data_IF_661760310813
#
_entry.id   IF_661760310813
#
_cell.length_a   1.000
_cell.length_b   1.000
_cell.length_c   1.000
_cell.angle_alpha   90.00
_cell.angle_beta   90.00
_cell.angle_gamma   90.00
#
_symmetry.space_group_name_H-M   'P 1'
#
loop_
_entity.id
_entity.type
_entity.pdbx_description
1 polymer ?
#
# COMPACT_ATOMS: atom_id res chain seq x y z
N UNK A 1 -15.56 35.16 31.25
CA UNK A 1 -17.12 34.83 30.86
C UNK A 1 -17.35 33.54 29.59
N UNK A 2 -17.01 32.46 29.65
CA UNK A 2 -16.70 31.55 29.00
C UNK A 2 -18.21 31.29 28.80
N UNK A 3 -18.56 31.16 27.38
CA UNK A 3 -19.72 30.72 26.70
C UNK A 3 -20.13 29.66 26.53
N UNK A 4 -20.17 28.99 27.26
CA UNK A 4 -20.32 26.93 27.00
C UNK A 4 -21.22 27.28 25.70
N UNK A 5 -20.60 26.34 24.80
CA UNK A 5 -21.66 26.10 23.31
C UNK A 5 -22.70 25.70 23.53
N UNK A 6 -23.69 26.38 22.94
CA UNK A 6 -25.16 25.76 22.74
C UNK A 6 -25.13 24.57 22.24
N UNK A 7 -25.32 23.66 22.66
CA UNK A 7 -26.43 22.54 22.26
C UNK A 7 -26.62 22.49 20.84
N UNK A 8 -26.20 22.50 19.78
CA UNK A 8 -26.81 23.01 18.43
C UNK A 8 -27.59 22.08 17.97
N UNK A 9 -28.86 21.98 18.13
CA UNK A 9 -30.02 20.93 17.79
C UNK A 9 -29.69 20.28 16.35
N UNK A 10 -29.31 19.35 16.12
CA UNK A 10 -29.32 18.60 14.84
C UNK A 10 -30.44 18.75 14.40
N UNK A 11 -30.88 19.63 13.32
CA UNK A 11 -32.14 19.66 11.94
C UNK A 11 -32.18 18.74 11.28
N UNK A 12 -33.35 18.39 10.55
CA UNK A 12 -33.22 17.62 9.34
C UNK A 12 -33.16 18.45 8.50
N UNK A 13 -32.45 18.12 7.42
CA UNK A 13 -32.33 18.62 5.79
C UNK A 13 -33.47 17.77 5.00
N UNK A 14 -33.54 18.83 3.16
CA UNK A 14 -34.26 17.95 2.28
C UNK A 14 -33.29 17.83 1.22
N UNK A 15 -33.86 17.14 0.69
CA UNK A 15 -33.27 16.85 -0.68
C UNK A 15 -33.89 17.54 -2.00
N UNK A 16 -33.05 18.47 -2.27
CA UNK A 16 -32.97 19.74 -3.35
C UNK A 16 -33.01 19.08 -4.66
N UNK A 17 -31.78 18.65 -5.03
CA UNK A 17 -31.31 18.00 -6.14
C UNK A 17 -30.76 16.92 -6.29
N UNK A 18 -30.87 15.75 -7.09
CA UNK A 18 -29.97 14.60 -7.28
C UNK A 18 -29.29 14.49 -8.73
N UNK A 19 -27.72 14.29 -8.59
CA UNK A 19 -27.08 14.04 -9.79
C UNK A 19 -26.22 12.56 -9.50
N UNK A 20 -26.44 11.67 -10.20
CA UNK A 20 -25.82 9.89 -9.62
C UNK A 20 -25.71 10.13 -8.18
N UNK A 21 -24.31 9.79 -7.65
CA UNK A 21 -24.10 10.26 -6.34
C UNK A 21 -23.90 11.36 -5.75
N UNK A 22 -24.57 12.41 -6.34
CA UNK A 22 -24.28 13.73 -5.66
C UNK A 22 -25.54 14.41 -5.44
N UNK A 23 -25.64 14.73 -4.39
CA UNK A 23 -26.96 15.54 -3.62
C UNK A 23 -26.68 16.46 -3.21
N UNK A 24 -27.96 17.37 -3.64
CA UNK A 24 -27.97 18.44 -2.95
C UNK A 24 -28.84 18.79 -1.55
N UNK A 25 -28.79 19.48 -1.08
CA UNK A 25 -29.79 19.07 0.28
C UNK A 25 -29.81 20.66 1.45
N UNK A 26 -31.01 20.85 1.04
CA UNK A 26 -31.48 21.88 2.09
C UNK A 26 -31.33 22.04 3.83
N UNK A 27 -30.62 22.91 4.31
CA UNK A 27 -30.95 22.61 5.75
C UNK A 27 -31.49 24.38 6.30
N UNK A 28 -32.05 24.56 7.29
CA UNK A 28 -32.47 25.49 7.90
C UNK A 28 -30.83 26.30 8.12
N UNK A 29 -31.02 27.80 8.08
CA UNK A 29 -30.11 28.98 7.83
C UNK A 29 -29.10 28.36 8.72
N UNK A 30 -29.34 28.28 9.82
CA UNK A 30 -28.33 27.78 11.30
C UNK A 30 -27.98 26.75 11.40
N UNK A 31 -28.40 25.83 10.93
CA UNK A 31 -28.41 24.08 11.25
C UNK A 31 -27.48 23.15 9.68
N UNK A 32 -26.44 24.07 9.06
CA UNK A 32 -25.85 23.88 8.36
C UNK A 32 -24.35 22.56 8.75
N UNK A 33 -24.71 21.46 8.15
CA UNK A 33 -23.54 20.70 8.57
C UNK A 33 -22.11 21.48 8.04
N UNK A 34 -20.99 21.22 8.84
CA UNK A 34 -19.85 21.06 8.62
C UNK A 34 -19.54 20.34 6.82
N UNK A 35 -18.44 20.83 6.29
CA UNK A 35 -17.64 20.21 5.14
C UNK A 35 -17.10 18.74 6.47
N UNK A 36 -17.24 17.79 5.59
CA UNK A 36 -16.48 16.49 5.65
C UNK A 36 -17.56 16.13 6.56
N UNK A 37 -18.39 16.34 7.29
CA UNK A 37 -19.56 15.63 8.53
C UNK A 37 -20.72 15.24 7.62
N UNK A 38 -20.63 13.59 7.88
CA UNK A 38 -21.73 12.88 7.47
C UNK A 38 -23.18 13.23 7.35
N UNK A 39 -23.96 12.81 6.56
CA UNK A 39 -25.65 12.73 6.65
C UNK A 39 -26.12 11.73 5.91
N UNK A 40 -27.60 11.31 6.48
CA UNK A 40 -28.11 10.42 6.42
C UNK A 40 -29.70 10.07 5.53
N UNK A 41 -29.77 9.89 5.10
CA UNK A 41 -31.02 9.49 4.28
C UNK A 41 -31.26 8.23 3.84
N UNK A 42 -33.19 7.83 4.38
CA UNK A 42 -33.58 6.82 4.33
C UNK A 42 -34.14 6.57 2.93
N UNK A 43 -33.85 5.73 1.75
CA UNK A 43 -34.71 5.14 0.62
C UNK A 43 -35.02 4.04 0.67
N UNK A 44 -36.42 3.59 -0.10
CA UNK A 44 -37.07 2.50 0.04
C UNK A 44 -37.22 1.88 -1.43
N UNK A 45 -36.34 0.57 -1.33
CA UNK A 45 -36.28 -0.17 -2.48
C UNK A 45 -37.00 -1.12 -2.25
N UNK A 46 -38.04 -2.11 -3.01
CA UNK A 46 -38.89 -3.38 -2.86
C UNK A 46 -39.44 -3.89 -1.19
N UNK A 47 -39.54 -2.43 -0.88
CA UNK A 47 -40.06 -2.23 0.83
C UNK A 47 -38.92 -2.64 1.94
N UNK A 48 -37.69 -2.71 1.76
CA UNK A 48 -36.59 -2.37 2.50
C UNK A 48 -36.24 -1.10 2.40
N UNK A 49 -36.29 -1.09 4.00
CA UNK A 49 -35.18 0.73 3.88
C UNK A 49 -33.75 0.41 3.79
N UNK A 50 -33.14 1.22 3.12
CA UNK A 50 -31.63 1.51 2.88
C UNK A 50 -31.14 3.11 3.40
N UNK A 51 -30.18 2.98 4.71
CA UNK A 51 -29.84 4.55 4.63
C UNK A 51 -28.30 4.00 4.21
N UNK A 52 -28.49 5.59 3.13
CA UNK A 52 -27.61 6.10 2.61
C UNK A 52 -26.82 7.08 3.23
N UNK A 53 -25.04 6.88 3.44
CA UNK A 53 -25.28 8.14 3.97
C UNK A 53 -23.96 8.63 2.87
N UNK A 54 -24.38 10.25 3.54
CA UNK A 54 -23.46 11.15 2.13
C UNK A 54 -22.16 11.79 2.90
N UNK A 55 -21.42 12.67 2.71
CA UNK A 55 -20.63 13.52 2.88
C UNK A 55 -20.60 15.12 2.47
N UNK A 56 -20.97 15.83 3.61
CA UNK A 56 -20.96 17.03 2.74
C UNK A 56 -19.43 17.50 2.42
N UNK A 57 -19.17 18.02 0.71
CA UNK A 57 -18.13 18.26 0.28
C UNK A 57 -17.91 19.62 0.01
N UNK A 58 -19.51 20.14 -0.08
CA UNK A 58 -19.34 21.79 -0.82
C UNK A 58 -20.26 22.40 0.08
N UNK A 59 -20.04 23.89 0.62
CA UNK A 59 -21.68 24.53 0.91
C UNK A 59 -22.02 25.50 -0.48
N UNK A 60 -23.00 25.28 -0.85
CA UNK A 60 -23.36 25.99 -2.35
C UNK A 60 -23.79 27.37 -2.37
N UNK A 61 -24.62 27.64 -0.88
CA UNK A 61 -25.23 29.32 -0.62
C UNK A 61 -26.96 28.19 -0.06
N UNK A 62 -27.48 29.47 0.10
CA UNK A 62 -29.01 29.50 0.28
C UNK A 62 -29.54 28.36 1.40
N UNK A 63 -28.99 28.12 2.52
CA UNK A 63 -28.87 27.08 3.05
C UNK A 63 -28.62 25.59 2.85
N UNK A 64 -27.96 25.11 1.41
CA UNK A 64 -27.83 24.30 0.47
C UNK A 64 -26.19 23.83 0.71
N UNK A 65 -26.42 22.32 0.82
CA UNK A 65 -24.84 21.45 0.90
C UNK A 65 -24.97 20.71 -0.25
N UNK A 66 -24.02 20.62 -0.65
CA UNK A 66 -23.76 19.40 -1.82
C UNK A 66 -22.56 18.01 -1.40
N UNK A 67 -23.43 16.89 -1.04
CA UNK A 67 -23.38 15.65 -1.09
C UNK A 67 -22.74 14.70 -1.30
N UNK A 68 -21.29 13.92 -1.53
CA UNK A 68 -21.21 12.92 -1.98
C UNK A 68 -21.83 11.60 -1.35
N UNK A 69 -22.14 10.55 -2.10
CA UNK A 69 -23.15 9.44 -1.33
C UNK A 69 -22.12 8.48 -1.46
N UNK A 70 -22.24 7.47 -0.25
CA UNK A 70 -21.48 6.51 -0.34
C UNK A 70 -21.67 4.86 -0.90
N UNK A 71 -23.21 5.06 -0.76
CA UNK A 71 -24.16 3.72 -1.59
C UNK A 71 -24.79 4.80 -2.45
N UNK A 72 -25.56 3.88 -3.64
CA UNK A 72 -26.11 4.35 -5.06
C UNK A 72 -27.37 5.07 -4.30
N UNK A 73 -27.76 6.36 -4.99
CA UNK A 73 -28.98 6.91 -4.63
C UNK A 73 -30.10 6.79 -5.35
N UNK A 74 -30.28 5.11 -6.05
CA UNK A 74 -31.76 4.73 -6.97
C UNK A 74 -32.13 4.56 -5.79
N UNK A 75 -33.53 5.16 -6.47
CA UNK A 75 -34.86 4.93 -5.67
C UNK A 75 -34.89 6.69 -4.55
N UNK A 76 -33.95 7.35 -4.47
CA UNK A 76 -33.75 8.46 -3.68
C UNK A 76 -34.62 9.81 -4.36
N UNK A 77 -36.02 10.38 -3.90
CA UNK A 77 -36.68 11.47 -4.41
C UNK A 77 -36.23 12.51 -3.73
N UNK A 78 -36.61 13.55 -4.62
CA UNK A 78 -36.74 15.26 -3.72
C UNK A 78 -37.92 15.29 -2.87
N UNK A 79 -37.25 15.97 -1.90
CA UNK A 79 -38.02 16.13 -0.47
C UNK A 79 -37.83 15.26 0.61
N UNK A 80 -36.87 14.06 -0.13
CA UNK A 80 -36.91 13.12 1.53
C UNK A 80 -35.57 13.49 2.31
N UNK A 81 -36.10 13.40 3.93
CA UNK A 81 -35.89 13.65 4.84
C UNK A 81 -34.44 13.08 5.06
N UNK A 82 -32.94 14.28 5.10
CA UNK A 82 -31.67 14.36 5.75
C UNK A 82 -31.54 14.47 6.78
N UNK A 83 -31.14 13.64 7.51
CA UNK A 83 -30.36 13.72 9.28
C UNK A 83 -29.12 14.12 8.87
N UNK A 84 -28.68 14.60 9.98
CA UNK A 84 -27.41 15.25 10.33
C UNK A 84 -26.85 14.20 11.06
N UNK A 85 -25.55 13.79 11.21
CA UNK A 85 -24.82 13.19 12.35
C UNK A 85 -24.28 14.00 13.31
N UNK A 86 -23.48 15.21 13.01
CA UNK A 86 -22.93 15.59 13.84
C UNK A 86 -21.73 15.97 13.77
N UNK A 87 -20.93 14.74 13.13
CA UNK A 87 -19.86 14.24 12.77
C UNK A 87 -19.63 13.97 11.38
N UNK A 88 -18.11 13.54 11.17
CA UNK A 88 -17.42 13.19 10.05
C UNK A 88 -18.08 11.24 9.79
N UNK A 89 -18.05 10.76 8.80
CA UNK A 89 -17.45 9.34 8.34
C UNK A 89 -16.70 8.57 10.26
N UNK A 90 -17.52 7.83 10.25
CA UNK A 90 -16.64 7.12 11.23
C UNK A 90 -16.03 5.80 11.01
N UNK A 91 -15.04 4.99 10.95
CA UNK A 91 -14.63 4.03 11.59
C UNK A 91 -14.74 3.17 12.83
N UNK A 92 -14.76 1.85 13.18
CA UNK A 92 -14.48 1.05 14.17
C UNK A 92 -13.06 0.99 14.32
N UNK A 93 -11.99 1.42 15.37
CA UNK A 93 -10.85 0.96 15.83
C UNK A 93 -10.51 0.05 16.81
N UNK A 94 -8.81 -0.61 17.08
CA UNK A 94 -8.69 -1.18 18.19
C UNK A 94 -8.87 -2.67 17.54
N UNK A 95 -8.38 -3.71 18.69
CA UNK A 95 -8.25 -5.29 18.20
C UNK A 95 -9.61 -5.98 17.63
N UNK A 96 -10.45 -5.26 17.94
CA UNK A 96 -11.78 -5.84 16.55
C UNK A 96 -11.90 -5.75 15.32
N UNK A 97 -11.33 -5.00 15.15
CA UNK A 97 -11.27 -5.00 13.59
C UNK A 97 -10.20 -6.21 12.94
N UNK A 98 -9.00 -6.40 13.71
CA UNK A 98 -8.34 -7.52 12.98
C UNK A 98 -9.18 -8.63 12.51
N UNK A 99 -8.64 -9.43 11.28
CA UNK A 99 -9.51 -10.40 11.06
C UNK A 99 -10.69 -10.47 10.00
N UNK A 100 -11.25 -8.90 9.80
CA UNK A 100 -12.53 -8.96 9.59
C UNK A 100 -12.11 -7.77 8.61
N UNK A 101 -13.22 -7.71 7.79
CA UNK A 101 -13.52 -7.23 6.37
C UNK A 101 -14.67 -5.97 6.86
N UNK A 102 -13.88 -4.71 6.29
CA UNK A 102 -14.80 -2.86 6.24
C UNK A 102 -15.32 -2.70 5.02
N UNK A 103 -16.51 -1.89 4.76
CA UNK A 103 -16.62 -0.80 4.17
C UNK A 103 -16.43 0.48 4.41
N UNK A 104 -16.14 1.28 3.84
CA UNK A 104 -15.65 2.70 3.77
C UNK A 104 -16.31 3.46 4.97
N UNK A 105 -17.74 3.18 5.57
CA UNK A 105 -18.46 3.66 6.85
C UNK A 105 -18.46 3.15 7.96
N UNK A 106 -17.81 2.10 7.92
CA UNK A 106 -17.19 1.11 9.21
C UNK A 106 -17.80 -0.43 9.24
N UNK A 107 -18.79 -0.12 8.56
CA UNK A 107 -19.86 -1.73 8.46
C UNK A 107 -18.88 -2.62 8.08
N UNK A 108 -19.08 -3.61 9.21
CA UNK A 108 -18.32 -5.58 8.60
C UNK A 108 -19.18 -5.94 7.58
N UNK A 109 -18.06 -6.58 6.64
CA UNK A 109 -19.03 -7.35 5.24
C UNK A 109 -18.78 -8.62 5.35
N UNK A 110 -18.08 -9.33 6.37
CA UNK A 110 -17.64 -10.95 6.78
C UNK A 110 -18.69 -11.35 8.24
N UNK A 111 -18.73 -10.40 8.97
CA UNK A 111 -19.84 -10.46 9.79
C UNK A 111 -20.62 -9.50 10.85
N UNK A 112 -21.76 -10.48 11.04
CA UNK A 112 -22.48 -9.34 11.84
C UNK A 112 -22.57 -8.67 13.15
N UNK A 113 -21.00 -9.88 14.31
CA UNK A 113 -20.61 -9.48 15.11
C UNK A 113 -18.92 -9.91 15.16
N UNK A 114 -18.70 -8.15 15.18
CA UNK A 114 -16.90 -8.09 15.39
C UNK A 114 -16.48 -8.42 16.89
N UNK A 115 -17.43 -8.13 17.95
CA UNK A 115 -17.29 -8.09 18.92
C UNK A 115 -17.24 -6.91 19.75
N UNK A 116 -16.51 -6.73 21.00
CA UNK A 116 -16.38 -5.03 21.80
C UNK A 116 -15.08 -4.18 20.97
N UNK A 117 -16.27 -3.55 20.26
CA UNK A 117 -15.38 -2.39 19.57
C UNK A 117 -15.18 -1.19 20.59
N UNK A 118 -13.66 -1.11 20.38
CA UNK A 118 -12.99 -0.11 21.62
C UNK A 118 -13.49 1.41 21.27
N UNK A 119 -13.45 2.04 19.86
CA UNK A 119 -13.82 3.15 19.86
C UNK A 119 -14.15 2.95 18.07
N UNK A 120 -14.44 4.83 18.04
CA UNK A 120 -14.81 5.00 17.32
C UNK A 120 -14.38 6.22 16.52
N UNK A 121 -13.31 6.54 15.25
CA UNK A 121 -12.86 7.75 15.05
C UNK A 121 -13.27 8.53 13.22
N UNK A 122 -13.13 9.47 13.51
CA UNK A 122 -13.57 9.83 12.16
C UNK A 122 -12.41 9.82 10.94
N UNK A 123 -12.74 9.45 9.78
CA UNK A 123 -11.70 9.52 8.69
C UNK A 123 -11.09 10.29 8.20
N UNK A 124 -11.48 11.79 8.30
CA UNK A 124 -11.09 13.11 8.47
C UNK A 124 -9.91 13.46 9.64
N UNK A 125 -9.05 13.16 9.45
CA UNK A 125 -7.76 13.73 10.44
C UNK A 125 -6.85 14.65 10.19
N UNK A 126 -5.99 15.37 10.84
CA UNK A 126 -4.66 15.57 10.56
C UNK A 126 -3.61 15.11 10.55
N UNK A 127 -2.97 15.36 9.98
CA UNK A 127 -1.06 14.35 10.01
C UNK A 127 -0.88 14.78 11.44
N UNK A 128 0.00 14.12 11.75
CA UNK A 128 0.74 14.28 13.35
C UNK A 128 1.27 15.61 13.12
N UNK A 129 1.69 16.33 14.72
CA UNK A 129 2.59 17.79 14.04
C UNK A 129 3.77 17.40 14.12
N UNK A 130 4.61 18.24 14.09
CA UNK A 130 5.74 18.19 13.51
C UNK A 130 6.79 18.01 15.06
N UNK A 131 6.08 18.60 15.82
CA UNK A 131 7.04 18.02 17.17
C UNK A 131 6.73 16.74 17.51
N UNK A 132 5.76 15.70 17.16
CA UNK A 132 6.19 14.26 17.06
C UNK A 132 6.23 13.54 15.91
N UNK A 133 7.17 13.93 15.41
CA UNK A 133 7.56 13.04 14.29
C UNK A 133 8.61 12.67 14.45
N UNK A 134 9.00 11.20 13.98
CA UNK A 134 10.40 10.85 14.21
C UNK A 134 11.86 11.37 13.75
N UNK A 135 12.64 12.32 14.54
CA UNK A 135 13.55 12.69 13.19
C UNK A 135 15.01 12.09 12.29
N UNK A 136 14.76 10.58 12.68
CA UNK A 136 16.05 10.12 11.93
C UNK A 136 14.95 8.63 11.44
N UNK A 137 15.50 8.61 10.15
CA UNK A 137 15.41 7.62 9.14
C UNK A 137 15.59 6.64 9.47
N UNK A 138 14.78 5.20 9.74
CA UNK A 138 15.45 3.89 10.51
C UNK A 138 15.03 3.04 9.58
N UNK A 139 16.14 2.00 8.80
CA UNK A 139 15.67 0.94 7.71
C UNK A 139 14.42 0.14 8.77
N UNK A 140 13.29 -0.21 7.84
CA UNK A 140 12.66 -1.47 8.19
C UNK A 140 13.36 -2.54 7.53
N UNK A 141 13.71 -3.44 8.28
CA UNK A 141 14.07 -4.54 7.85
C UNK A 141 12.85 -5.61 7.58
N UNK A 142 13.03 -6.24 6.21
CA UNK A 142 12.11 -7.13 5.59
C UNK A 142 12.43 -8.91 5.75
N UNK A 143 14.05 -8.77 6.18
CA UNK A 143 14.08 -9.88 5.88
C UNK A 143 14.24 -10.75 4.47
N UNK A 144 13.69 -9.93 3.47
CA UNK A 144 14.28 -10.21 2.03
C UNK A 144 14.84 -9.83 1.65
N UNK A 145 16.23 -10.33 0.78
CA UNK A 145 18.05 -10.32 0.39
C UNK A 145 17.82 -8.87 -0.39
N UNK A 146 16.76 -9.08 -1.68
CA UNK A 146 16.46 -8.20 -2.45
C UNK A 146 16.44 -6.67 -2.13
N UNK A 147 15.22 -6.55 -1.30
CA UNK A 147 14.43 -5.42 -0.75
C UNK A 147 15.70 -4.35 0.34
N UNK A 148 16.42 -5.33 1.27
CA UNK A 148 16.90 -4.78 2.47
C UNK A 148 18.63 -4.63 1.56
N UNK A 149 19.24 -5.34 1.02
CA UNK A 149 20.33 -4.87 0.57
C UNK A 149 20.09 -3.79 -0.76
N UNK A 150 19.13 -4.03 -1.45
CA UNK A 150 19.56 -3.07 -3.03
C UNK A 150 18.19 -2.10 -2.56
N UNK A 151 17.18 -1.90 -2.29
CA UNK A 151 16.19 -0.70 -2.18
C UNK A 151 15.29 -0.77 -0.41
N UNK A 152 16.07 -0.96 0.32
CA UNK A 152 15.75 -0.78 1.70
C UNK A 152 14.91 -0.06 1.96
N UNK A 153 13.88 -0.40 2.54
CA UNK A 153 12.33 0.70 3.22
C UNK A 153 13.03 0.99 4.31
N UNK A 154 12.05 2.43 4.62
CA UNK A 154 11.93 3.31 5.51
C UNK A 154 10.98 3.41 6.23
N UNK A 155 11.34 3.32 7.98
CA UNK A 155 10.42 2.67 9.26
C UNK A 155 9.30 3.43 9.06
N UNK A 156 7.82 4.13 8.61
CA UNK A 156 7.63 4.87 8.49
C UNK A 156 7.13 5.93 6.97
N UNK A 157 7.70 5.40 6.00
CA UNK A 157 7.91 5.33 4.61
C UNK A 157 6.56 5.34 4.06
N UNK A 158 6.69 5.66 2.26
CA UNK A 158 6.12 5.38 1.77
C UNK A 158 6.92 4.48 0.51
N UNK A 159 6.60 3.17 0.19
CA UNK A 159 6.99 2.62 -0.68
C UNK A 159 5.88 2.18 -2.38
N UNK A 160 6.49 2.66 -3.37
CA UNK A 160 5.55 2.70 -4.38
C UNK A 160 5.63 1.08 -5.44
N UNK A 161 4.98 0.31 -5.24
CA UNK A 161 5.31 -1.25 -5.77
C UNK A 161 4.57 -1.10 -6.52
N UNK A 162 5.38 -1.94 -7.80
CA UNK A 162 5.30 -1.40 -9.35
C UNK A 162 5.24 -2.72 -9.75
N UNK A 163 4.71 -3.21 -10.83
CA UNK A 163 4.60 -4.36 -11.74
C UNK A 163 3.42 -4.71 -11.99
N UNK A 164 3.07 -5.60 -13.43
CA UNK A 164 2.16 -6.27 -14.04
C UNK A 164 1.79 -7.11 -13.04
N UNK A 165 0.59 -7.85 -14.39
CA UNK A 165 -0.48 -9.27 -13.59
C UNK A 165 0.99 -10.20 -13.45
N UNK A 166 0.52 -10.93 -12.96
CA UNK A 166 1.39 -12.31 -12.30
C UNK A 166 3.00 -12.50 -12.23
N UNK A 167 3.30 -11.29 -11.61
CA UNK A 167 4.79 -11.13 -11.12
C UNK A 167 4.74 -11.66 -9.45
N UNK A 168 3.66 -12.06 -9.16
CA UNK A 168 3.89 -12.61 -7.61
C UNK A 168 3.74 -10.71 -6.40
N UNK A 169 2.64 -10.21 -7.17
CA UNK A 169 2.27 -9.18 -6.14
C UNK A 169 2.24 -9.22 -5.12
N UNK A 170 0.64 -10.53 -5.13
CA UNK A 170 0.04 -10.46 -3.86
C UNK A 170 0.62 -11.56 -3.07
N UNK A 171 1.46 -12.30 -3.59
CA UNK A 171 2.49 -13.35 -2.80
C UNK A 171 3.33 -11.97 -1.87
N UNK A 172 4.04 -11.17 -2.37
CA UNK A 172 5.06 -10.34 -2.02
C UNK A 172 4.14 -9.26 -0.92
N UNK A 173 2.83 -9.15 -0.96
CA UNK A 173 1.70 -8.76 0.33
C UNK A 173 2.09 -9.38 1.43
N UNK A 174 1.23 -10.67 0.47
CA UNK A 174 1.09 -11.39 2.19
C UNK A 174 2.48 -12.23 2.82
N UNK A 175 3.37 -11.88 2.15
CA UNK A 175 4.75 -12.41 3.03
C UNK A 175 5.21 -11.18 3.68
N UNK A 176 5.00 -9.78 3.38
CA UNK A 176 5.30 -8.96 4.21
C UNK A 176 4.22 -9.12 5.53
N UNK A 177 3.16 -8.80 5.65
CA UNK A 177 2.07 -9.25 6.33
C UNK A 177 2.98 -10.01 7.45
N UNK A 178 3.25 -10.96 6.82
CA UNK A 178 3.43 -12.25 7.82
C UNK A 178 4.70 -11.75 8.77
N UNK A 179 5.82 -11.00 7.82
CA UNK A 179 7.14 -10.44 8.57
C UNK A 179 6.78 -9.73 9.41
N UNK A 180 5.84 -8.70 9.08
CA UNK A 180 5.27 -7.91 10.37
C UNK A 180 5.21 -8.18 11.58
N UNK A 181 4.31 -9.07 10.79
CA UNK A 181 3.85 -9.41 12.46
C UNK A 181 4.54 -11.22 13.20
N UNK A 182 5.80 -11.38 11.87
CA UNK A 182 6.59 -12.09 13.12
C UNK A 182 7.78 -11.54 13.36
N UNK A 183 8.04 -10.65 12.54
CA UNK A 183 9.45 -9.72 13.22
C UNK A 183 9.47 -8.47 14.19
N UNK A 184 8.08 -7.62 13.82
CA UNK A 184 8.06 -6.19 14.41
C UNK A 184 6.59 -6.27 15.26
N UNK A 185 6.20 -7.54 15.83
CA UNK A 185 5.20 -7.74 16.38
C UNK A 185 4.13 -6.62 15.77
N UNK A 186 3.70 -6.26 15.00
CA UNK A 186 3.28 -5.54 14.03
C UNK A 186 1.67 -6.04 13.78
N UNK A 187 0.96 -5.04 13.61
CA UNK A 187 -0.25 -5.60 12.66
C UNK A 187 -0.33 -4.62 11.17
N UNK A 188 -1.16 -5.52 10.34
CA UNK A 188 -1.46 -4.90 8.87
C UNK A 188 -3.02 -4.40 8.82
N UNK A 189 -3.31 -3.42 7.94
CA UNK A 189 -4.00 -3.11 7.63
C UNK A 189 -4.28 -2.57 5.86
N UNK A 190 -5.31 -3.45 5.43
CA UNK A 190 -5.32 -3.44 3.81
C UNK A 190 -6.29 -2.21 3.42
N UNK A 191 -6.10 -1.24 2.34
CA UNK A 191 -7.09 -0.77 1.58
C UNK A 191 -7.30 -1.07 0.29
N UNK A 192 -8.37 -2.07 -0.13
CA UNK A 192 -8.88 -2.58 -1.44
C UNK A 192 -9.25 -1.06 -2.14
N UNK A 193 -8.65 -0.39 -2.88
CA UNK A 193 -9.32 0.72 -3.66
C UNK A 193 -9.82 0.89 -5.51
N UNK A 194 -10.86 0.37 -5.14
CA UNK A 194 -11.31 0.44 -6.79
C UNK A 194 -11.05 -0.70 -7.14
N UNK A 195 -10.49 -2.21 -6.37
CA UNK A 195 -10.33 -3.43 -7.08
C UNK A 195 -11.36 -4.37 -7.20
N UNK A 196 -11.07 -5.14 -7.97
CA UNK A 196 -12.48 -6.05 -8.30
C UNK A 196 -13.33 -7.10 -7.32
N UNK A 197 -14.08 -7.19 -7.21
CA UNK A 197 -14.66 -7.84 -6.13
C UNK A 197 -14.29 -9.31 -6.01
N UNK A 198 -14.18 -9.74 -7.11
CA UNK A 198 -13.26 -11.52 -6.87
C UNK A 198 -12.08 -10.97 -6.41
N UNK A 199 -11.21 -10.03 -6.91
CA UNK A 199 -9.82 -9.74 -6.25
C UNK A 199 -9.67 -10.16 -4.85
N UNK A 200 -10.64 -9.54 -4.60
CA UNK A 200 -10.35 -8.85 -2.68
C UNK A 200 -10.99 -10.03 -2.02
N UNK A 201 -12.01 -11.36 -2.46
CA UNK A 201 -12.81 -11.97 -2.50
C UNK A 201 -11.63 -13.10 -1.99
N UNK A 202 -10.94 -13.25 -3.45
CA UNK A 202 -9.27 -14.51 -3.53
C UNK A 202 -8.57 -14.31 -2.83
N UNK A 203 -8.27 -12.61 -2.52
CA UNK A 203 -7.13 -12.45 -1.36
C UNK A 203 -7.20 -13.01 0.32
N UNK A 204 -8.58 -12.39 0.94
CA UNK A 204 -9.53 -12.72 1.76
C UNK A 204 -9.50 -14.74 1.87
N UNK A 205 -9.50 -15.13 1.57
CA UNK A 205 -9.48 -16.65 1.06
C UNK A 205 -7.59 -16.65 1.50
N UNK A 206 -7.39 -16.51 0.82
CA UNK A 206 -5.71 -16.23 0.61
C UNK A 206 -5.07 -16.22 1.84
N UNK A 207 -5.07 -14.97 2.23
CA UNK A 207 -4.47 -14.55 3.72
C UNK A 207 -5.56 -15.37 4.94
N UNK A 208 -6.70 -15.95 5.39
CA UNK A 208 -7.09 -17.10 5.84
C UNK A 208 -6.40 -18.22 5.76
N UNK A 209 -6.10 -18.70 4.50
CA UNK A 209 -5.41 -20.01 4.56
C UNK A 209 -3.69 -20.24 4.84
N UNK A 210 -3.68 -18.77 4.45
CA UNK A 210 -2.40 -18.70 5.21
C UNK A 210 -1.84 -18.15 6.65
N UNK A 211 -3.04 -17.93 7.64
CA UNK A 211 -3.16 -17.55 9.02
C UNK A 211 -2.31 -16.23 8.81
N UNK A 212 -2.46 -15.19 8.08
CA UNK A 212 -2.06 -13.88 8.07
C UNK A 212 -3.18 -13.08 8.68
N UNK A 213 -4.68 -13.65 8.19
CA UNK A 213 -5.78 -12.68 8.41
C UNK A 213 -5.79 -12.19 9.67
N UNK A 214 -5.60 -12.66 10.81
CA UNK A 214 -5.13 -12.04 12.41
C UNK A 214 -4.67 -11.61 12.81
N UNK A 215 -4.21 -10.76 11.84
CA UNK A 215 -3.14 -9.95 12.11
C UNK A 215 -3.43 -8.81 11.57
N UNK A 216 -4.46 -8.63 11.08
CA UNK A 216 -4.79 -7.90 9.57
C UNK A 216 -6.46 -7.38 9.76
N UNK A 217 -6.44 -6.01 9.33
CA UNK A 217 -8.04 -5.67 8.98
C UNK A 217 -7.95 -5.47 7.71
N UNK A 218 -8.83 -5.42 6.77
CA UNK A 218 -9.07 -5.18 5.71
C UNK A 218 -10.05 -4.17 5.50
N UNK A 219 -10.16 -2.92 4.23
CA UNK A 219 -11.17 -2.19 4.25
C UNK A 219 -11.40 -2.02 2.54
N UNK A 220 -12.55 -2.23 2.05
CA UNK A 220 -13.11 -2.33 0.89
C UNK A 220 -13.93 -1.57 0.21
N UNK A 221 -13.58 -0.96 -0.84
CA UNK A 221 -13.75 -0.01 -1.53
C UNK A 221 -13.75 -0.08 -3.12
N UNK A 222 -14.99 -1.65 -3.69
CA UNK A 222 -14.78 -1.77 -4.91
C UNK A 222 -14.56 -1.37 -6.33
N UNK A 223 -14.46 -1.88 -7.08
CA UNK A 223 -14.30 -0.99 -8.75
C UNK A 223 -16.40 -0.41 -8.84
N UNK A 224 -17.06 -1.56 -8.51
CA UNK A 224 -18.59 -1.23 -8.65
C UNK A 224 -19.29 0.17 -7.99
N UNK A 225 -18.40 -0.06 -6.92
CA UNK A 225 -18.99 1.16 -5.58
C UNK A 225 -19.05 2.61 -6.24
N UNK A 226 -19.74 3.47 -6.13
CA UNK A 226 -19.77 4.67 -6.26
C UNK A 226 -18.34 5.63 -5.62
N UNK A 227 -18.39 7.09 -6.37
CA UNK A 227 -16.52 7.15 -6.53
C UNK A 227 -16.23 7.60 -4.99
N UNK A 228 -17.29 7.93 -4.26
CA UNK A 228 -17.07 8.51 -2.82
C UNK A 228 -16.62 7.70 -2.09
N UNK A 229 -16.90 6.15 -2.40
CA UNK A 229 -16.37 5.28 -1.36
C UNK A 229 -15.09 5.09 -2.16
N UNK A 230 -14.80 4.60 -3.14
CA UNK A 230 -13.16 5.09 -3.55
C UNK A 230 -12.08 5.82 -3.13
N UNK A 231 -12.98 6.82 -3.30
CA UNK A 231 -12.26 8.32 -2.39
C UNK A 231 -11.28 8.22 -1.05
N UNK A 232 -12.47 7.84 -0.26
CA UNK A 232 -12.58 7.54 1.04
C UNK A 232 -11.90 6.44 1.64
N UNK A 233 -11.75 4.97 0.82
CA UNK A 233 -11.47 4.15 2.17
C UNK A 233 -10.52 3.89 2.26
N UNK A 234 -8.95 4.62 1.35
CA UNK A 234 -8.19 4.72 1.56
C UNK A 234 -7.55 5.34 3.22
N UNK A 235 -9.02 6.56 3.31
CA UNK A 235 -8.89 7.30 4.70
C UNK A 235 -9.32 6.44 6.02
N UNK A 236 -10.63 5.78 5.31
CA UNK A 236 -10.99 4.51 6.14
C UNK A 236 -9.91 3.29 6.85
N UNK A 237 -8.95 3.14 5.80
CA UNK A 237 -7.66 2.23 6.30
C UNK A 237 -6.96 3.10 7.24
N UNK A 238 -6.58 4.03 7.02
CA UNK A 238 -5.37 4.32 7.09
C UNK A 238 -6.07 5.21 9.09
N UNK A 239 -7.24 5.41 9.29
CA UNK A 239 -7.82 6.07 10.12
C UNK A 239 -7.71 4.57 11.78
N UNK A 240 -7.82 2.98 10.95
CA UNK A 240 -7.54 2.49 11.58
C UNK A 240 -6.26 2.00 12.05
N UNK A 241 -5.39 2.34 10.94
CA UNK A 241 -3.94 1.93 11.04
C UNK A 241 -3.62 3.08 11.93
N UNK A 242 -3.78 4.20 12.04
CA UNK A 242 -3.45 5.51 13.37
C UNK A 242 -4.19 4.82 14.57
N UNK A 243 -4.86 4.30 15.38
CA UNK A 243 -5.22 3.56 16.22
C UNK A 243 -4.09 2.91 16.50
N UNK A 244 -3.46 2.11 16.16
CA UNK A 244 -2.88 1.05 16.63
C UNK A 244 -1.21 1.66 16.75
N UNK A 245 -0.86 2.67 15.75
CA UNK A 245 0.26 3.63 16.08
C UNK A 245 0.06 4.12 17.34
N UNK A 246 -0.95 4.76 17.70
CA UNK A 246 -1.18 6.12 18.36
C UNK A 246 -1.30 6.06 19.86
N UNK A 247 -2.50 4.37 19.77
CA UNK A 247 -2.70 4.11 21.04
C UNK A 247 -2.26 3.04 21.65
N UNK A 248 -2.49 1.76 20.46
CA UNK A 248 -1.73 0.75 20.68
C UNK A 248 -0.27 0.77 20.83
N UNK A 249 0.06 1.50 20.25
CA UNK A 249 2.08 1.75 20.56
C UNK A 249 2.51 0.42 19.57
N UNK A 250 2.16 0.16 18.33
CA UNK A 250 2.37 -1.12 17.24
C UNK A 250 2.59 -0.34 16.28
N UNK A 251 3.73 -0.93 15.54
CA UNK A 251 3.68 -0.49 14.29
C UNK A 251 2.96 -1.01 13.15
N UNK A 252 2.62 -0.64 12.27
CA UNK A 252 2.02 -0.43 11.29
C UNK A 252 2.47 -0.85 10.04
N UNK A 253 1.72 -1.67 9.08
CA UNK A 253 2.25 -1.94 7.94
C UNK A 253 0.47 -1.68 7.05
N UNK A 254 0.61 -0.59 6.00
CA UNK A 254 -0.33 -0.54 5.52
C UNK A 254 -0.41 -0.51 3.72
N UNK A 255 -1.47 -1.27 3.40
CA UNK A 255 -1.31 -1.77 2.29
C UNK A 255 -2.21 -0.51 1.18
N UNK A 256 -1.81 -0.39 0.15
CA UNK A 256 -2.98 0.82 -0.56
C UNK A 256 -2.99 -0.18 -1.87
N UNK A 257 -3.85 -0.82 -2.31
CA UNK A 257 -3.87 -1.48 -3.68
C UNK A 257 -5.56 -0.71 -4.66
N UNK A 258 -5.33 -0.10 -4.85
CA UNK A 258 -4.56 0.96 -5.99
C UNK A 258 -4.28 2.14 -5.78
N UNK A 259 -3.60 2.91 -5.19
CA UNK A 259 -2.74 4.38 -5.25
C UNK A 259 -3.85 4.90 -6.57
N UNK A 260 -3.41 4.75 -8.05
CA UNK A 260 -4.21 5.41 -8.44
C UNK A 260 -5.43 5.54 -8.95
N UNK A 261 -6.45 4.60 -8.08
CA UNK A 261 -7.58 4.41 -7.96
C UNK A 261 -8.37 5.62 -7.13
N UNK A 262 -7.50 5.94 -6.05
CA UNK A 262 -7.79 7.36 -5.22
C UNK A 262 -7.84 8.14 -5.97
N UNK A 263 -7.12 8.47 -6.77
CA UNK A 263 -6.76 9.88 -7.82
C UNK A 263 -7.49 9.81 -8.83
N UNK A 264 -8.41 8.52 -9.60
CA UNK A 264 -9.18 8.70 -10.43
C UNK A 264 -10.46 8.65 -9.81
N UNK A 265 -10.88 8.16 -8.54
CA UNK A 265 -12.08 8.43 -7.88
C UNK A 265 -12.42 9.94 -7.78
N UNK A 266 -11.07 10.96 -7.00
CA UNK A 266 -10.97 12.21 -6.99
C UNK A 266 -11.44 12.89 -8.11
N UNK A 267 -10.89 12.75 -9.39
CA UNK A 267 -11.20 12.98 -10.49
C UNK A 267 -13.15 12.96 -10.85
N UNK A 268 -13.34 11.95 -10.66
CA UNK A 268 -14.74 11.75 -11.17
C UNK A 268 -15.91 12.54 -10.20
N UNK A 269 -15.21 12.68 -8.71
CA UNK A 269 -16.33 13.09 -7.82
C UNK A 269 -15.96 14.87 -8.54
N UNK A 270 -14.89 15.09 -8.32
CA UNK A 270 -14.55 16.77 -8.80
C UNK A 270 -15.69 16.99 -10.15
N UNK A 271 -15.26 16.31 -10.76
CA UNK A 271 -16.28 16.43 -12.37
C UNK A 271 -17.54 16.60 -11.56
N UNK A 272 -18.59 15.63 -11.15
CA UNK A 272 -19.62 15.64 -10.37
C UNK A 272 -19.99 16.52 -9.55
N UNK A 273 -18.97 17.22 -9.15
CA UNK A 273 -19.12 18.81 -7.74
C UNK A 273 -18.87 19.86 -9.13
N UNK A 274 -18.72 19.68 -10.04
CA UNK A 274 -18.78 20.73 -11.17
C UNK A 274 -17.73 21.83 -11.28
N UNK A 275 -16.57 20.75 -10.63
CA UNK A 275 -15.26 21.35 -10.56
C UNK A 275 -14.60 21.43 -11.78
N UNK A 276 -13.81 22.71 -12.19
CA UNK A 276 -13.08 22.46 -13.69
C UNK A 276 -12.07 21.92 -13.71
N UNK A 277 -11.63 20.96 -14.36
CA UNK A 277 -10.80 19.87 -14.35
C UNK A 277 -9.50 20.68 -14.37
N UNK A 278 -8.27 20.05 -14.13
CA UNK A 278 -7.30 20.61 -14.43
C UNK A 278 -6.30 20.06 -15.48
N UNK A 279 -5.16 20.02 -16.11
CA UNK A 279 -4.24 19.11 -17.16
C UNK A 279 -4.51 17.80 -17.05
N UNK A 280 -4.84 17.61 -18.57
CA UNK A 280 -4.90 16.07 -18.48
C UNK A 280 -6.82 15.33 -17.85
N UNK A 281 -7.43 16.44 -17.75
CA UNK A 281 -8.61 15.61 -17.35
C UNK A 281 -8.83 15.51 -15.27
N UNK A 282 -7.74 16.07 -15.06
CA UNK A 282 -7.54 15.72 -13.25
C UNK A 282 -8.01 16.55 -12.41
N UNK A 283 -8.57 16.81 -11.09
CA UNK A 283 -9.16 17.39 -10.39
C UNK A 283 -7.93 18.33 -10.01
N UNK A 284 -8.28 20.00 -9.73
CA UNK A 284 -7.68 20.86 -9.51
C UNK A 284 -6.56 20.82 -7.88
N UNK A 285 -7.63 19.94 -7.57
CA UNK A 285 -7.16 19.69 -5.75
C UNK A 285 -6.48 18.04 -5.90
N UNK A 286 -5.55 17.50 -6.85
CA UNK A 286 -5.15 16.06 -6.89
C UNK A 286 -4.16 16.27 -5.91
N UNK A 287 -3.18 17.50 -5.75
CA UNK A 287 -1.58 17.12 -5.14
C UNK A 287 -2.17 17.55 -3.81
N UNK A 288 -3.35 18.21 -2.73
CA UNK A 288 -3.98 18.61 -1.76
C UNK A 288 -4.61 17.17 -1.32
N UNK A 289 -5.25 16.39 -1.79
CA UNK A 289 -6.25 15.20 -1.61
C UNK A 289 -4.91 14.23 -1.25
N UNK A 290 -3.60 14.09 -2.01
CA UNK A 290 -2.75 13.08 -1.93
C UNK A 290 -2.10 12.97 -1.27
N UNK A 291 -1.25 14.84 -0.85
CA UNK A 291 -1.06 15.15 0.49
C UNK A 291 -1.72 15.06 1.79
N UNK A 292 -3.25 15.48 1.56
CA UNK A 292 -3.93 14.57 2.85
C UNK A 292 -4.06 13.16 3.57
N UNK A 293 -3.73 12.25 2.50
CA UNK A 293 -3.76 11.38 2.70
C UNK A 293 -1.95 10.84 3.11
N UNK A 294 -0.86 11.13 2.41
CA UNK A 294 0.26 10.75 2.46
C UNK A 294 1.02 11.12 3.52
N UNK A 295 0.45 12.25 3.92
CA UNK A 295 1.27 12.94 5.42
C UNK A 295 0.94 12.65 6.78
N UNK A 296 -0.22 11.81 6.88
CA UNK A 296 -0.74 10.88 7.63
C UNK A 296 0.28 9.74 8.47
N UNK A 297 0.52 8.78 6.89
CA UNK A 297 1.56 8.16 6.84
C UNK A 297 2.98 8.05 7.26
N UNK A 298 3.38 8.28 8.68
CA UNK A 298 4.67 8.54 9.18
C UNK A 298 4.97 7.84 10.28
N UNK A 299 6.82 7.91 10.58
CA UNK A 299 6.73 7.66 12.30
C UNK A 299 6.78 8.60 13.30
N UNK A 300 6.06 8.27 14.43
CA UNK A 300 6.19 9.68 15.24
C UNK A 300 6.47 9.05 16.68
N UNK A 301 7.14 9.55 17.41
CA UNK A 301 7.94 9.25 18.54
C UNK A 301 7.51 7.92 19.21
N UNK A 302 8.13 6.47 18.89
CA UNK A 302 7.90 5.55 19.13
C UNK A 302 7.19 3.89 17.91
N UNK A 303 6.38 4.59 17.09
CA UNK A 303 5.86 3.66 16.40
C UNK A 303 5.65 4.53 15.11
N UNK A 304 5.23 3.68 13.84
CA UNK A 304 5.04 4.01 12.32
C UNK A 304 4.21 3.49 11.90
N UNK A 305 3.55 3.98 11.03
CA UNK A 305 3.00 3.81 9.64
C UNK A 305 3.57 3.58 8.37
N UNK A 306 4.56 2.41 8.29
CA UNK A 306 4.66 2.09 6.69
C UNK A 306 3.86 1.64 5.74
N UNK A 307 3.98 2.29 4.93
CA UNK A 307 3.07 1.75 3.12
C UNK A 307 3.90 1.34 2.18
N UNK A 308 3.13 0.42 1.76
CA UNK A 308 3.03 -0.48 0.73
C UNK A 308 2.10 0.39 -0.34
N UNK A 309 2.39 0.67 -1.37
CA UNK A 309 1.32 1.05 -2.71
C UNK A 309 1.78 0.96 -3.75
N UNK A 310 0.41 0.16 -4.29
CA UNK A 310 0.54 -0.43 -5.63
C UNK A 310 0.29 0.55 -6.03
N UNK A 311 1.05 0.71 -7.60
CA UNK A 311 1.06 2.26 -7.97
C UNK A 311 0.19 1.54 -9.78
N UNK A 312 -0.34 1.95 -10.47
CA UNK A 312 -0.62 1.81 -11.78
C UNK A 312 -0.17 2.87 -12.65
N UNK A 313 0.46 2.70 -13.50
CA UNK A 313 1.41 3.87 -14.64
C UNK A 313 0.28 3.86 -15.82
N UNK A 314 -0.81 4.75 -15.86
CA UNK A 314 -0.92 4.76 -17.44
C UNK A 314 -0.59 4.78 -18.34
N UNK A 315 -0.33 3.67 -19.64
CA UNK A 315 -0.21 3.56 -20.51
C UNK A 315 1.79 3.61 -20.72
N UNK A 316 2.11 2.95 -19.43
CA UNK A 316 3.84 3.31 -18.95
C UNK A 316 4.18 4.88 -19.26
N UNK A 317 3.44 5.50 -18.94
CA UNK A 317 3.88 7.12 -19.00
C UNK A 317 3.84 8.02 -17.55
N UNK A 318 4.84 8.07 -16.92
CA UNK A 318 5.90 8.55 -15.67
C UNK A 318 5.19 9.90 -15.34
N UNK A 319 5.10 10.61 -16.78
CA UNK A 319 4.49 12.35 -17.06
C UNK A 319 3.04 12.88 -16.29
N UNK A 320 2.85 11.55 -16.51
CA UNK A 320 1.09 11.61 -16.13
C UNK A 320 0.77 12.34 -14.42
N UNK A 321 -0.03 13.11 -14.21
CA UNK A 321 0.22 14.07 -12.96
C UNK A 321 -0.25 13.15 -12.27
N UNK A 322 -0.57 11.69 -12.01
CA UNK A 322 -1.40 10.50 -11.00
C UNK A 322 0.21 10.41 -10.65
N UNK A 323 0.45 9.85 -11.36
CA UNK A 323 1.60 8.74 -10.91
C UNK A 323 2.60 9.68 -10.65
N UNK A 324 3.19 10.78 -11.55
CA UNK A 324 3.91 11.78 -10.96
C UNK A 324 3.92 12.69 -9.41
N UNK A 325 2.52 12.70 -9.44
CA UNK A 325 2.58 13.73 -7.72
C UNK A 325 2.62 12.30 -6.76
N UNK A 326 1.96 11.41 -7.03
CA UNK A 326 2.67 10.10 -5.91
C UNK A 326 4.01 9.55 -6.10
N UNK A 327 4.44 9.97 -6.77
CA UNK A 327 6.05 9.57 -6.94
C UNK A 327 6.77 10.98 -5.88
N UNK A 328 6.35 12.03 -5.75
CA UNK A 328 6.43 12.53 -4.92
C UNK A 328 6.77 12.53 -3.34
N UNK A 329 6.46 11.60 -3.44
CA UNK A 329 5.58 11.52 -1.71
C UNK A 329 6.43 9.81 -0.97
N UNK A 330 6.90 9.15 -2.05
CA UNK A 330 7.32 7.77 -1.74
C UNK A 330 9.10 7.99 -1.68
N UNK A 331 8.97 7.36 -0.74
CA UNK A 331 10.41 7.32 0.07
C UNK A 331 11.50 5.81 -0.58
N UNK A 332 10.95 4.90 -1.48
CA UNK A 332 11.25 3.66 -2.23
C UNK A 332 10.63 3.10 -2.94
N UNK A 333 10.91 2.79 -4.34
CA UNK A 333 10.39 2.02 -5.12
C UNK A 333 10.63 0.33 -5.04
N UNK A 334 9.92 -0.84 -5.30
CA UNK A 334 10.15 -1.89 -5.47
C UNK A 334 9.15 -2.08 -7.40
N UNK A 335 10.43 -2.43 -8.03
CA UNK A 335 9.33 -2.60 -9.56
C UNK A 335 9.88 -4.77 -9.45
N UNK A 336 8.49 -5.12 -10.04
CA UNK A 336 8.51 -6.36 -9.69
C UNK A 336 8.26 -6.69 -11.59
N UNK A 337 9.45 -7.57 -11.61
CA UNK A 337 9.62 -7.72 -13.70
C UNK A 337 9.26 -8.91 -14.06
N UNK A 338 8.14 -9.09 -15.14
CA UNK A 338 7.82 -10.06 -15.84
C UNK A 338 8.90 -11.44 -16.07
N UNK A 339 10.67 -10.45 -16.81
CA UNK A 339 11.53 -10.91 -17.57
C UNK A 339 12.42 -12.07 -16.16
N UNK A 340 12.40 -11.42 -14.72
CA UNK A 340 12.88 -12.00 -13.81
C UNK A 340 12.16 -13.16 -13.02
N UNK A 341 10.71 -13.26 -13.08
CA UNK A 341 9.86 -14.23 -13.17
C UNK A 341 9.78 -15.42 -14.23
N UNK A 342 10.15 -14.88 -15.42
CA UNK A 342 9.75 -16.06 -16.52
C UNK A 342 11.30 -17.06 -15.93
N UNK A 343 12.05 -16.45 -15.68
CA UNK A 343 13.53 -17.01 -14.67
C UNK A 343 13.76 -18.21 -13.91
N UNK A 344 12.64 -18.37 -12.83
CA UNK A 344 12.33 -18.89 -11.75
C UNK A 344 12.34 -17.58 -10.60
N UNK A 345 12.82 -16.83 -10.71
CA UNK A 345 13.62 -16.17 -9.58
C UNK A 345 12.91 -15.19 -8.98
N UNK A 346 12.39 -15.45 -7.71
CA UNK A 346 11.13 -15.09 -6.83
C UNK A 346 11.84 -14.43 -5.21
N UNK A 347 11.48 -13.30 -4.68
CA UNK A 347 10.66 -12.27 -5.16
C UNK A 347 10.82 -11.40 -6.59
N UNK A 348 10.35 -11.51 -7.41
CA UNK A 348 10.89 -10.76 -8.82
C UNK A 348 10.76 -9.51 -9.03
N UNK A 349 11.83 -9.02 -8.19
CA UNK A 349 12.11 -7.49 -7.82
C UNK A 349 13.37 -7.32 -8.49
N UNK A 350 13.43 -6.27 -9.93
CA UNK A 350 14.21 -5.82 -10.67
C UNK A 350 15.27 -5.08 -9.84
N UNK A 351 16.87 -5.26 -9.57
CA UNK A 351 17.78 -5.11 -8.86
C UNK A 351 18.23 -4.01 -9.17
N UNK A 352 17.93 -3.31 -10.40
CA UNK A 352 18.82 -2.24 -10.85
C UNK A 352 17.07 -1.33 -11.14
N UNK A 353 16.02 -1.47 -11.18
CA UNK A 353 14.83 -0.71 -11.43
C UNK A 353 14.83 0.02 -9.74
N UNK A 354 14.71 -0.71 -9.32
CA UNK A 354 14.35 -0.73 -7.91
C UNK A 354 14.98 0.38 -7.37
N UNK A 355 13.92 1.69 -6.46
CA UNK A 355 15.08 2.43 -5.54
C UNK A 355 14.84 2.58 -4.32
N UNK A 356 15.48 3.16 -3.57
CA UNK A 356 15.55 3.65 -2.09
C UNK A 356 16.37 4.73 -1.73
N UNK A 357 15.79 5.83 -1.07
CA UNK A 357 16.14 7.16 -0.52
C UNK A 357 16.82 6.93 0.62
N UNK A 358 16.75 5.96 1.21
CA UNK A 358 18.22 5.49 2.44
C UNK A 358 18.96 4.81 2.09
N UNK A 359 19.21 4.36 0.85
CA UNK A 359 20.46 3.85 0.38
C UNK A 359 21.79 4.57 0.00
N UNK A 360 21.90 5.13 1.38
CA UNK A 360 22.83 6.05 1.60
C UNK A 360 24.07 6.11 2.69
N UNK A 361 25.45 6.07 2.53
CA UNK A 361 26.05 5.79 3.67
C UNK A 361 25.74 6.01 5.09
N UNK A 362 24.85 7.12 5.08
CA UNK A 362 24.79 8.17 6.28
C UNK A 362 23.38 7.28 7.24
N UNK A 363 23.17 6.34 6.40
CA UNK A 363 21.84 5.53 7.25
C UNK A 363 21.74 3.92 7.27
N UNK A 364 22.81 3.89 6.20
CA UNK A 364 22.48 2.33 6.19
C UNK A 364 24.20 1.82 6.43
N UNK A 365 25.09 2.89 6.64
CA UNK A 365 26.34 2.60 6.71
C UNK A 365 27.42 1.91 4.94
N UNK A 366 28.29 2.31 4.96
CA UNK A 366 29.53 2.52 4.51
C UNK A 366 29.55 1.43 3.76
N UNK A 367 29.73 -0.03 4.26
CA UNK A 367 29.80 -1.64 4.44
C UNK A 367 28.75 -1.72 3.54
N UNK A 368 27.27 -1.74 4.13
CA UNK A 368 26.29 -1.87 2.85
C UNK A 368 26.06 -1.09 2.23
N UNK A 369 26.03 -0.11 2.33
CA UNK A 369 26.61 0.77 0.67
C UNK A 369 27.00 0.73 -0.17
N UNK A 370 28.58 0.15 0.39
CA UNK A 370 29.29 -0.68 -0.80
C UNK A 370 29.20 -1.82 -1.32
N UNK A 371 28.41 -2.79 -0.56
CA UNK A 371 28.47 -4.07 -1.04
C UNK A 371 26.88 -4.07 -2.31
N UNK A 372 26.02 -3.39 -1.83
CA UNK A 372 25.02 -3.24 -2.36
C UNK A 372 25.23 -2.27 -4.27
N UNK A 373 26.03 -1.33 -3.82
CA UNK A 373 26.29 -0.73 -5.26
C UNK A 373 27.59 -1.58 -6.13
N UNK A 374 28.47 -2.53 -5.77
CA UNK A 374 29.17 -3.15 -6.14
C UNK A 374 28.30 -4.26 -6.62
N UNK A 375 27.28 -5.01 -5.91
CA UNK A 375 26.57 -5.74 -6.78
C UNK A 375 25.29 -5.38 -7.90
N UNK A 376 25.04 -3.81 -7.72
CA UNK A 376 24.50 -3.02 -8.94
C UNK A 376 25.35 -3.18 -9.87
N UNK A 377 26.67 -2.61 -10.11
CA UNK A 377 27.46 -2.22 -10.95
C UNK A 377 27.91 -3.96 -11.67
N UNK A 378 27.80 -5.03 -10.61
CA UNK A 378 27.97 -6.35 -11.62
C UNK A 378 26.43 -6.54 -12.64
N UNK A 379 26.21 -6.39 -11.51
CA UNK A 379 24.35 -6.36 -12.46
C UNK A 379 24.19 -5.65 -14.01
N UNK A 380 24.63 -4.64 -13.69
CA UNK A 380 24.48 -3.48 -15.16
C UNK A 380 25.54 -3.90 -15.81
N UNK A 381 26.58 -3.99 -15.47
CA UNK A 381 27.74 -4.23 -16.62
C UNK A 381 27.09 -6.14 -17.17
N UNK A 382 26.83 -6.90 -16.75
CA UNK A 382 26.02 -7.96 -17.19
C UNK A 382 25.27 -7.33 -18.28
N UNK A 383 23.77 -6.37 -17.99
CA UNK A 383 22.52 -5.98 -18.90
C UNK A 383 23.56 -5.65 -19.89
N UNK A 384 24.72 -4.88 -19.86
CA UNK A 384 25.31 -4.16 -21.27
C UNK A 384 26.08 -4.82 -21.86
N UNK A 385 26.32 -6.25 -21.30
CA UNK A 385 26.93 -7.35 -22.45
C UNK A 385 26.11 -8.37 -22.62
N UNK A 386 24.99 -8.85 -22.20
CA UNK A 386 23.57 -9.74 -23.24
C UNK A 386 23.84 -9.36 -24.63
N UNK A 387 23.61 -7.75 -25.25
CA UNK A 387 23.62 -7.79 -26.55
C UNK A 387 24.55 -8.49 -27.22
N UNK A 388 25.98 -7.85 -26.62
CA UNK A 388 27.05 -8.27 -27.03
C UNK A 388 27.24 -10.33 -27.31
N UNK A 389 26.60 -10.80 -26.00
CA UNK A 389 26.67 -12.27 -25.60
C UNK A 389 25.55 -12.66 -26.72
N UNK A 390 24.38 -11.91 -27.07
CA UNK A 390 23.35 -12.82 -27.94
C UNK A 390 24.11 -13.05 -29.55
N UNK A 391 24.70 -11.58 -29.67
CA UNK A 391 25.39 -12.04 -30.92
C UNK A 391 26.28 -12.94 -31.35
N UNK A 392 27.27 -12.73 -30.63
CA UNK A 392 29.00 -13.07 -30.65
C UNK A 392 29.37 -14.04 -29.62
N UNK A 393 28.49 -14.43 -28.65
CA UNK A 393 29.04 -15.82 -27.95
C UNK A 393 29.71 -15.13 -26.77
N UNK A 394 29.57 -16.33 -25.52
CA UNK A 394 30.60 -15.71 -24.23
C UNK A 394 32.00 -16.02 -24.70
N UNK A 395 32.33 -16.66 -25.88
CA UNK A 395 33.85 -16.86 -26.09
C UNK A 395 34.57 -15.82 -26.66
N UNK A 396 34.07 -14.36 -26.99
CA UNK A 396 34.17 -13.44 -27.66
C UNK A 396 34.83 -12.19 -26.65
N UNK A 397 33.53 -12.59 -25.10
CA UNK A 397 33.95 -11.54 -24.43
C UNK A 397 35.61 -12.15 -23.62
N UNK A 398 36.03 -10.21 -23.12
CA UNK A 398 37.75 -10.76 -22.66
C UNK A 398 36.94 -11.42 -21.50
N UNK A 399 38.33 -11.95 -20.25
CA UNK A 399 38.56 -12.55 -19.18
C UNK A 399 37.28 -11.77 -18.31
N UNK A 400 37.69 -10.61 -17.78
CA UNK A 400 37.03 -9.71 -17.53
C UNK A 400 35.64 -10.05 -17.06
N UNK A 401 35.18 -9.47 -18.19
CA UNK A 401 33.85 -10.02 -18.60
C UNK A 401 33.27 -11.04 -18.64
N UNK A 402 33.76 -11.83 -18.41
CA UNK A 402 33.26 -13.75 -18.62
C UNK A 402 32.82 -13.72 -17.37
N UNK A 403 33.96 -13.29 -15.99
CA UNK A 403 33.85 -13.19 -15.03
C UNK A 403 32.57 -12.76 -13.92
N UNK A 404 32.62 -11.47 -14.70
CA UNK A 404 31.45 -10.66 -14.51
C UNK A 404 30.23 -11.21 -14.36
N UNK A 405 29.96 -11.83 -15.99
CA UNK A 405 28.75 -12.46 -16.75
C UNK A 405 28.43 -13.23 -15.15
N UNK A 406 29.35 -14.24 -15.55
CA UNK A 406 29.25 -15.78 -14.42
C UNK A 406 28.94 -15.15 -12.99
N UNK A 407 29.45 -14.38 -12.99
CA UNK A 407 29.19 -13.76 -11.22
C UNK A 407 27.76 -13.18 -11.29
N UNK A 408 27.38 -12.34 -11.98
CA UNK A 408 26.31 -11.61 -12.20
C UNK A 408 25.08 -12.78 -12.22
N UNK A 409 24.75 -14.08 -12.49
CA UNK A 409 23.98 -15.14 -13.30
C UNK A 409 24.21 -15.55 -12.25
N UNK A 410 25.20 -15.77 -11.03
CA UNK A 410 24.92 -16.43 -9.86
C UNK A 410 24.55 -15.25 -8.45
N UNK A 411 24.65 -13.79 -8.77
CA UNK A 411 23.57 -13.01 -8.24
C UNK A 411 22.57 -12.79 -8.09
N UNK A 412 22.39 -12.86 -9.48
CA UNK A 412 20.52 -13.11 -9.72
C UNK A 412 20.21 -14.17 -9.23
N UNK A 413 20.59 -15.11 -9.36
CA UNK A 413 20.00 -16.93 -8.38
C UNK A 413 19.91 -16.76 -6.90
N UNK A 414 20.97 -15.84 -6.28
CA UNK A 414 21.02 -15.33 -5.16
C UNK A 414 19.95 -14.64 -4.56
N UNK A 415 19.68 -13.73 -5.44
CA UNK A 415 18.50 -13.23 -5.06
C UNK A 415 16.75 -13.49 -4.84
N UNK A 416 17.29 -14.78 -5.79
CA UNK A 416 15.84 -15.64 -4.87
C UNK A 416 15.82 -16.17 -3.51
N UNK A 417 14.62 -16.28 -2.86
CA UNK A 417 14.46 -16.31 -1.52
C UNK A 417 13.82 -17.20 -2.11
N UNK A 418 13.29 -18.13 -1.09
CA UNK A 418 12.17 -18.99 -0.43
C UNK A 418 11.04 -18.27 0.53
N UNK A 419 9.35 -18.10 0.30
CA UNK A 419 9.31 -16.91 0.82
C UNK A 419 7.94 -18.28 2.03
N UNK A 420 7.56 -17.47 3.02
CA UNK A 420 6.51 -18.15 3.85
C UNK A 420 5.28 -19.00 3.38
N UNK A 421 5.42 -18.01 3.01
CA UNK A 421 3.36 -18.09 2.04
C UNK A 421 3.44 -19.03 0.74
N UNK A 422 4.50 -18.88 0.32
CA UNK A 422 4.65 -19.78 -1.18
C UNK A 422 4.66 -20.89 -0.79
N UNK A 423 5.07 -21.54 0.41
CA UNK A 423 5.29 -22.92 1.14
C UNK A 423 3.70 -24.21 0.13
N UNK A 424 3.06 -23.93 0.17
CA UNK A 424 1.75 -24.54 -0.21
C UNK A 424 2.24 -24.29 -1.72
N UNK A 425 2.49 -23.88 -2.43
CA UNK A 425 2.34 -23.96 -3.72
C UNK A 425 3.97 -24.75 -4.63
N UNK A 426 5.79 -24.28 -3.53
CA UNK A 426 6.36 -24.73 -3.69
C UNK A 426 7.01 -26.02 -2.98
N UNK A 427 6.47 -26.31 -1.97
CA UNK A 427 6.75 -27.39 -1.14
C UNK A 427 8.25 -26.94 -0.09
N UNK A 428 8.69 -25.53 -0.55
CA UNK A 428 10.07 -25.45 0.26
C UNK A 428 9.48 -24.20 1.38
N UNK A 429 10.75 -24.55 2.53
CA UNK A 429 10.02 -24.18 3.41
C UNK A 429 10.75 -22.37 3.50
N UNK A 430 9.78 -21.15 3.72
CA UNK A 430 10.35 -20.25 3.50
C UNK A 430 11.40 -19.83 4.75
N UNK A 431 12.15 -18.72 4.32
CA UNK A 431 13.71 -18.15 4.95
C UNK A 431 13.48 -16.70 5.01
N UNK A 432 13.78 -16.54 6.27
CA UNK A 432 14.20 -15.20 7.26
C UNK A 432 15.66 -14.95 6.87
N UNK A 433 16.35 -13.63 6.11
CA UNK A 433 17.66 -13.12 6.33
C UNK A 433 17.60 -11.88 6.87
N UNK A 434 18.45 -12.08 7.91
CA UNK A 434 18.80 -10.77 9.03
C UNK A 434 19.83 -9.78 7.63
N UNK A 435 19.74 -9.21 7.80
CA UNK A 435 20.28 -7.57 6.36
C UNK A 435 21.76 -7.55 7.07
N UNK A 436 22.44 -8.50 8.12
CA UNK A 436 23.58 -8.53 8.18
C UNK A 436 24.46 -9.74 7.65
N UNK A 437 23.38 -10.69 8.11
CA UNK A 437 23.62 -12.02 7.07
C UNK A 437 23.56 -11.65 5.57
N UNK A 438 22.92 -11.22 4.99
CA UNK A 438 23.01 -10.47 3.73
C UNK A 438 24.11 -9.61 3.13
N UNK A 439 24.32 -8.91 3.92
CA UNK A 439 25.36 -7.59 3.59
C UNK A 439 26.39 -8.91 3.57
N UNK A 440 26.63 -9.56 4.72
CA UNK A 440 27.90 -10.64 4.26
C UNK A 440 28.30 -11.79 3.68
N UNK A 441 27.00 -12.05 2.98
CA UNK A 441 26.75 -13.09 1.98
C UNK A 441 27.08 -12.59 0.42
N UNK A 442 26.59 -11.57 0.11
CA UNK A 442 26.49 -10.72 -0.97
C UNK A 442 28.41 -9.92 -0.78
N UNK A 443 28.28 -9.63 0.26
CA UNK A 443 30.02 -9.25 0.00
C UNK A 443 30.73 -10.36 -0.66
N UNK A 444 30.92 -11.48 0.27
CA UNK A 444 31.45 -12.72 -0.12
C UNK A 444 30.96 -13.39 -1.82
N UNK A 445 30.31 -12.73 -2.15
CA UNK A 445 29.63 -12.98 -3.51
C UNK A 445 30.54 -11.99 -4.74
N UNK A 446 30.31 -10.73 -4.04
CA UNK A 446 31.20 -9.80 -5.07
C UNK A 446 32.61 -9.65 -4.89
N UNK A 447 32.84 -10.09 -3.88
CA UNK A 447 34.69 -10.63 -3.65
C UNK A 447 34.97 -11.53 -4.93
N UNK A 448 34.16 -12.34 -4.88
CA UNK A 448 34.24 -14.04 -5.74
C UNK A 448 34.80 -14.91 -4.90
N UNK A 449 34.31 -14.81 -3.43
CA UNK A 449 34.90 -15.96 -2.38
C UNK A 449 33.99 -16.99 -2.93
N UNK A 450 33.32 -17.08 -3.38
CA UNK A 450 32.20 -17.88 -4.17
C UNK A 450 32.33 -18.41 -5.55
N UNK A 451 33.52 -18.05 -6.20
CA UNK A 451 33.33 -18.42 -7.39
C UNK A 451 33.48 -20.01 -8.08
N UNK A 452 33.91 -20.54 -7.03
CA UNK A 452 33.97 -22.23 -7.42
C UNK A 452 32.94 -22.84 -7.37
N UNK A 453 31.81 -22.36 -6.58
CA UNK A 453 30.59 -22.47 -6.25
C UNK A 453 29.71 -22.91 -7.96
N UNK A 454 28.82 -23.91 -8.61
CA UNK A 454 27.79 -24.18 -9.73
C UNK A 454 27.10 -23.02 -9.16
N UNK A 455 26.56 -22.50 -10.31
CA UNK A 455 25.34 -21.17 -10.29
C UNK A 455 24.50 -22.08 -9.54
N UNK A 456 23.58 -23.71 -9.67
CA UNK A 456 22.70 -24.24 -9.24
C UNK A 456 22.59 -24.04 -7.56
N UNK A 457 23.35 -23.76 -7.14
CA UNK A 457 23.81 -23.87 -5.26
C UNK A 457 23.35 -22.08 -5.23
N UNK A 458 23.08 -21.58 -5.78
CA UNK A 458 22.81 -20.28 -5.48
C UNK A 458 21.11 -19.57 -5.83
N UNK A 459 20.21 -20.66 -6.43
CA UNK A 459 18.91 -20.69 -6.24
C UNK A 459 18.14 -20.94 -5.12
N UNK A 460 17.13 -20.41 -4.68
CA UNK A 460 16.32 -20.90 -3.78
C UNK A 460 16.88 -20.97 -2.12
N UNK A 461 18.05 -19.68 -1.94
CA UNK A 461 18.51 -20.12 -0.43
C UNK A 461 18.35 -19.29 0.28
N UNK A 462 19.02 -19.23 1.70
CA UNK A 462 19.29 -18.05 2.38
C UNK A 462 20.52 -17.22 2.77
N UNK A 463 21.68 -17.73 3.17
CA UNK A 463 22.93 -17.02 3.36
C UNK A 463 23.71 -17.83 1.74
N UNK A 464 25.38 -17.45 2.59
CA UNK A 464 26.31 -18.00 1.56
C UNK A 464 26.73 -19.09 2.13
N UNK A 465 26.45 -19.46 3.86
CA UNK A 465 26.22 -21.22 4.61
C UNK A 465 25.71 -22.18 3.41
N UNK A 466 24.48 -21.76 2.82
CA UNK A 466 23.42 -22.74 2.63
C UNK A 466 23.57 -22.83 0.92
N UNK A 467 24.49 -21.97 0.57
CA UNK A 467 25.18 -21.81 -1.03
C UNK A 467 26.52 -23.29 -0.81
N UNK A 468 26.82 -23.17 0.08
CA UNK A 468 28.02 -24.43 0.51
C UNK A 468 27.18 -25.48 0.68
N UNK A 469 26.47 -25.38 1.31
CA UNK A 469 25.60 -26.91 1.93
C UNK A 469 24.86 -27.24 0.44
N UNK A 470 24.32 -26.66 -0.07
CA UNK A 470 23.73 -27.12 -1.54
C UNK A 470 24.78 -27.50 -2.79
N UNK A 471 25.77 -26.66 -2.62
CA UNK A 471 26.83 -27.01 -3.74
C UNK A 471 27.17 -28.77 -2.92
N UNK A 472 27.47 -29.17 -1.97
CA UNK A 472 27.92 -29.97 -1.35
C UNK A 472 26.93 -31.46 -2.25
N UNK A 473 25.80 -31.31 -1.79
CA UNK A 473 24.64 -32.11 -2.17
C UNK A 473 24.07 -32.65 -3.68
N UNK A 474 24.86 -31.20 -4.15
CA UNK A 474 24.88 -31.05 -5.89
C UNK A 474 25.92 -32.02 -6.15
N UNK A 475 26.89 -32.03 -5.67
CA UNK A 475 28.12 -33.33 -6.10
C UNK A 475 28.20 -34.69 -5.36
N UNK A 476 26.74 -35.08 -4.75
CA UNK A 476 26.44 -35.68 -4.31
C UNK A 476 25.62 -36.83 -5.26
N UNK A 477 24.89 -35.96 -6.24
CA UNK A 477 24.29 -36.93 -7.31
C UNK A 477 24.56 -37.16 -8.62
#
# INVERSE_FOLDING_TARGET
MTIAPEKTTLETGRVVAIAGPVVDVEFPPHSLPEINHAVEVDIIIDGETITVTGEVAQQIGEGRVRCVCMKPTDGLVRGAVVRQTGRGITVPVGDAVLGHVFNVIGESLDTDDIGPVEDYWEIHRNAPAFDQLEPHATMFETGIKVVDLLAPYVQGGKIGLFGGAGVGKTVLIMEMIRRVAELHEGVSVFAGVGERTREGTDLLLEMRESGVIEKTALVYGQMDEPPGVRLRVALAALTMAEYFRDVKNQDVLLFVDNIFRFVQAGSEVSTLLGRMPSAVGYQPTLADEMGELQERITSTRGRSITSLQAVYVPADDYTDPAPFTTFTHLDATTELSRQIAALGIYPAVDPLTSTSNILAPEIVGERHYAVARQTQQILQRNKELQDIIAILGLDELSEEDRITVTRARKIQRFLSQPMFVSKVFTGIDGINVPVQETIESFEHLVNGDLDAFPEQAFLNVGGASDVERKAAELQKD
#
